data_IF_290616015206
#
_entry.id   IF_290616015206
#
_cell.length_a   1.000
_cell.length_b   1.000
_cell.length_c   1.000
_cell.angle_alpha   90.00
_cell.angle_beta   90.00
_cell.angle_gamma   90.00
#
_symmetry.space_group_name_H-M   'P 1'
#
loop_
_entity.id
_entity.type
_entity.pdbx_description
1 polymer ?
#
# COMPACT_ATOMS: atom_id res chain seq x y z
N UNK A 1 0.42 -21.39 -5.64
CA UNK A 1 0.10 -20.16 -6.27
C UNK A 1 0.16 -19.28 -4.82
N UNK A 2 1.29 -18.68 -4.18
CA UNK A 2 1.46 -18.62 -3.08
C UNK A 2 0.73 -17.47 -3.01
N UNK A 3 -0.59 -17.05 -2.36
CA UNK A 3 -1.52 -16.21 -2.55
C UNK A 3 -0.87 -15.38 -0.58
N UNK A 4 0.20 -14.13 -1.23
CA UNK A 4 0.81 -13.12 -0.12
C UNK A 4 -0.75 -12.77 0.71
N UNK A 5 -0.96 -13.26 1.67
CA UNK A 5 -2.29 -13.28 2.39
C UNK A 5 -2.49 -11.88 2.87
N UNK A 6 -2.24 -10.92 2.25
CA UNK A 6 -2.18 -9.33 3.26
C UNK A 6 -3.73 -9.24 2.66
N UNK A 7 -4.48 -8.93 3.73
CA UNK A 7 -3.58 -7.65 5.06
C UNK A 7 -3.29 -8.06 6.63
N UNK A 8 -3.03 -9.26 6.53
CA UNK A 8 -3.09 -9.50 7.63
C UNK A 8 -1.11 -9.31 8.16
N UNK A 9 -0.95 -8.39 9.32
CA UNK A 9 -0.19 -8.04 9.95
C UNK A 9 0.95 -8.92 10.02
N UNK A 10 0.83 -10.27 10.31
CA UNK A 10 1.64 -11.35 11.19
C UNK A 10 2.55 -11.44 9.74
N UNK A 11 2.51 -11.46 8.59
CA UNK A 11 3.18 -11.64 7.09
C UNK A 11 3.85 -10.51 6.88
N UNK A 12 3.64 -9.45 7.52
CA UNK A 12 4.74 -8.38 7.26
C UNK A 12 6.01 -8.22 8.60
N UNK A 13 5.13 -8.87 10.00
CA UNK A 13 6.26 -8.92 10.37
C UNK A 13 6.81 -10.41 10.30
N UNK A 14 6.49 -11.34 9.62
CA UNK A 14 7.20 -12.50 9.27
C UNK A 14 8.34 -12.35 7.95
N UNK A 15 7.99 -11.32 7.45
CA UNK A 15 8.50 -10.88 6.17
C UNK A 15 9.78 -10.08 6.71
N UNK A 16 9.66 -9.10 7.67
CA UNK A 16 10.67 -8.31 8.20
C UNK A 16 11.38 -9.02 9.16
N UNK A 17 11.24 -9.57 10.08
CA UNK A 17 11.71 -11.10 10.43
C UNK A 17 12.89 -12.25 9.98
N UNK A 18 12.12 -12.75 8.55
CA UNK A 18 12.98 -13.08 7.84
C UNK A 18 14.29 -12.50 7.16
N UNK A 19 13.63 -11.08 6.79
CA UNK A 19 15.06 -10.27 6.19
C UNK A 19 15.68 -9.23 7.11
N UNK A 20 15.85 -9.52 8.46
CA UNK A 20 16.40 -9.21 9.47
C UNK A 20 16.34 -7.90 9.65
N UNK A 21 15.18 -7.31 9.23
CA UNK A 21 14.82 -5.64 9.19
C UNK A 21 14.00 -4.95 10.12
N UNK A 22 13.61 -3.90 10.51
CA UNK A 22 13.37 -2.55 11.33
C UNK A 22 11.98 -2.23 10.24
N UNK A 23 10.89 -1.82 11.29
CA UNK A 23 10.26 -0.76 10.90
C UNK A 23 10.65 0.47 10.35
N UNK A 24 11.27 1.21 10.81
CA UNK A 24 12.62 2.50 9.91
C UNK A 24 12.80 2.30 9.17
N UNK A 25 13.70 0.73 8.91
CA UNK A 25 14.21 0.65 7.68
C UNK A 25 13.61 -0.47 6.55
N UNK A 26 12.22 -0.01 6.52
CA UNK A 26 11.54 -0.85 5.84
C UNK A 26 10.28 0.00 4.85
N UNK A 27 10.07 -0.14 4.03
CA UNK A 27 9.59 0.56 2.73
C UNK A 27 8.36 -0.29 2.40
N UNK A 28 6.81 -0.01 2.41
CA UNK A 28 6.04 -0.64 1.56
C UNK A 28 5.32 -0.01 0.13
N UNK A 29 6.10 -1.12 -0.63
CA UNK A 29 5.20 -0.19 -1.92
C UNK A 29 4.10 -1.24 -2.64
N UNK A 30 3.61 -0.56 -3.36
CA UNK A 30 2.03 -1.41 -3.67
C UNK A 30 1.51 -0.33 -4.60
N UNK A 31 -0.02 -1.22 -5.24
CA UNK A 31 -0.91 -0.14 -6.17
C UNK A 31 -2.74 -0.99 -5.52
N UNK A 32 -2.24 -1.54 -4.62
CA UNK A 32 -3.68 -1.50 -3.82
C UNK A 32 -3.80 -1.08 -2.17
N UNK A 33 -4.52 -0.04 -1.86
CA UNK A 33 -4.38 0.77 -0.97
C UNK A 33 -4.79 0.33 0.32
N UNK A 34 -5.69 -0.69 -0.18
CA UNK A 34 -6.65 -0.89 1.29
C UNK A 34 -5.90 -2.85 1.59
N UNK A 35 -4.84 -3.18 0.83
CA UNK A 35 -3.88 -4.17 1.03
C UNK A 35 -2.62 -3.63 1.34
N UNK A 36 -2.19 -3.43 0.62
CA UNK A 36 -0.32 -2.77 0.54
C UNK A 36 -0.33 -1.85 1.46
N UNK A 37 -1.01 -0.70 1.16
CA UNK A 37 -0.53 0.52 1.79
C UNK A 37 -1.55 0.55 3.46
N UNK A 38 -2.80 -0.04 3.36
CA UNK A 38 -3.38 -0.16 4.83
C UNK A 38 -2.31 -1.14 5.81
N UNK A 39 -2.17 -2.13 5.04
CA UNK A 39 -1.53 -3.47 5.61
C UNK A 39 -0.09 -2.53 6.30
N UNK A 40 0.13 -1.82 5.58
CA UNK A 40 2.11 -1.42 5.79
C UNK A 40 1.80 0.15 6.95
N UNK A 41 1.02 0.57 6.41
CA UNK A 41 0.82 1.96 7.73
C UNK A 41 0.26 1.00 9.06
N UNK A 42 -0.55 -0.12 8.95
CA UNK A 42 -1.12 -1.09 10.37
C UNK A 42 0.25 -1.33 10.92
N UNK A 43 1.52 -1.39 10.45
CA UNK A 43 2.42 -2.13 10.69
C UNK A 43 3.82 -1.10 10.73
N UNK A 44 3.16 0.50 10.80
CA UNK A 44 4.10 1.55 11.20
C UNK A 44 5.13 1.97 9.57
N UNK A 45 4.86 1.06 8.70
CA UNK A 45 5.82 1.14 7.55
C UNK A 45 5.79 2.41 7.11
N UNK A 46 6.77 2.87 6.17
CA UNK A 46 6.69 3.80 5.24
C UNK A 46 5.84 3.46 3.95
N UNK A 47 4.67 3.93 3.37
CA UNK A 47 3.90 3.46 2.70
C UNK A 47 4.31 4.29 1.13
N UNK A 48 4.54 3.51 0.01
CA UNK A 48 4.41 4.40 -1.34
C UNK A 48 3.78 3.49 -2.14
N UNK A 49 2.42 4.49 -2.55
CA UNK A 49 1.55 4.14 -3.59
C UNK A 49 2.05 4.28 -4.47
N UNK A 50 1.93 3.48 -5.71
CA UNK A 50 2.15 3.40 -7.37
C UNK A 50 0.91 2.89 -8.18
N UNK A 51 1.24 4.00 -9.49
CA UNK A 51 -0.12 3.91 -10.57
C UNK A 51 -0.05 1.88 -10.76
N UNK A 52 -1.59 1.38 -10.83
CA UNK A 52 -1.86 0.23 -11.21
C UNK A 52 -1.67 0.49 -12.37
N UNK A 53 -0.88 -0.90 -13.16
CA UNK A 53 -0.58 -1.20 -13.97
C UNK A 53 -1.39 -2.03 -15.17
N UNK A 54 -2.32 -2.27 -14.19
CA UNK A 54 -3.65 -2.72 -15.09
C UNK A 54 -4.96 -2.26 -14.91
N UNK A 55 -5.97 -1.85 -15.54
CA UNK A 55 -7.03 -1.92 -15.38
C UNK A 55 -7.84 -2.86 -15.13
N UNK A 56 -8.71 -3.11 -14.20
CA UNK A 56 -9.49 -4.40 -14.20
C UNK A 56 -10.87 -3.59 -13.87
N UNK A 57 -11.98 -4.50 -14.27
CA UNK A 57 -13.82 -4.39 -14.37
C UNK A 57 -14.01 -3.09 -12.96
N UNK A 58 -14.80 -2.55 -13.55
CA UNK A 58 -16.20 -2.22 -12.94
C UNK A 58 -15.69 -1.50 -10.93
N UNK A 59 -15.41 -2.08 -10.13
CA UNK A 59 -15.27 -1.97 -8.81
C UNK A 59 -13.47 -1.06 -8.87
N UNK A 60 -12.85 -1.81 -9.76
CA UNK A 60 -11.45 -1.67 -9.00
C UNK A 60 -11.30 -0.30 -10.06
N UNK A 61 -11.48 -0.07 -10.88
CA UNK A 61 -11.81 1.63 -11.56
C UNK A 61 -12.35 2.70 -10.68
N UNK A 62 -13.20 1.96 -9.94
CA UNK A 62 -14.15 3.54 -9.34
C UNK A 62 -13.03 3.40 -8.09
N UNK A 63 -12.37 2.51 -7.58
CA UNK A 63 -11.32 2.18 -6.80
C UNK A 63 -10.18 3.35 -6.88
N UNK A 64 -9.60 3.58 -8.28
CA UNK A 64 -8.41 3.87 -8.92
C UNK A 64 -8.97 5.39 -8.77
N UNK A 65 -10.28 5.81 -9.59
CA UNK A 65 -10.62 7.23 -9.38
C UNK A 65 -10.80 7.68 -8.37
N UNK A 66 -11.42 7.36 -7.27
CA UNK A 66 -11.35 7.58 -5.83
C UNK A 66 -9.97 7.93 -5.07
N UNK A 67 -9.15 7.10 -5.79
CA UNK A 67 -7.67 7.31 -5.19
C UNK A 67 -7.04 8.19 -5.62
N UNK A 68 -6.86 8.27 -6.87
CA UNK A 68 -6.51 9.51 -7.31
C UNK A 68 -6.96 11.22 -6.89
N UNK A 69 -8.02 11.26 -6.53
CA UNK A 69 -8.67 12.18 -6.24
C UNK A 69 -7.94 12.41 -4.31
N UNK A 70 -8.03 11.30 -4.03
CA UNK A 70 -7.62 11.39 -2.71
C UNK A 70 -5.84 11.92 -2.62
N UNK A 71 -5.20 11.16 -3.41
CA UNK A 71 -4.11 11.74 -3.65
C UNK A 71 -3.51 13.31 -4.28
N UNK A 72 -4.20 13.35 -5.34
CA UNK A 72 -4.73 14.84 -5.50
C UNK A 72 -4.84 16.06 -4.43
N UNK A 73 -5.64 15.18 -3.63
CA UNK A 73 -6.30 16.45 -2.39
C UNK A 73 -5.41 16.37 -1.48
N UNK A 74 -4.58 15.10 -1.78
CA UNK A 74 -3.09 15.54 -0.36
C UNK A 74 -2.15 15.84 -1.02
N UNK A 75 -1.89 16.06 -2.30
CA UNK A 75 -1.00 16.41 -3.18
C UNK A 75 -0.78 18.23 -2.71
N UNK A 76 -1.95 18.62 -2.99
CA UNK A 76 -3.08 19.98 -3.28
C UNK A 76 -2.84 20.81 -1.90
N UNK A 77 -2.90 19.58 -1.00
CA UNK A 77 -2.91 20.47 0.19
C UNK A 77 -1.37 20.26 1.20
N UNK A 78 -0.33 19.62 0.45
CA UNK A 78 0.89 19.48 0.55
C UNK A 78 1.65 20.53 -0.28
N UNK A 79 0.77 21.50 -0.88
CA UNK A 79 1.66 22.41 -1.95
C UNK A 79 2.08 23.60 -0.58
N UNK A 80 3.35 23.66 -0.36
CA UNK A 80 3.87 25.06 -0.20
C UNK A 80 3.59 25.70 -1.41
#
# INVERSE_FOLDING_TARGET
>A
MAKAKKPLAGNFKKAMEALDATPEETIMIGDQIMTDIWGGNRQQLYTIFVKPVKETDGFITKFNRMMERMILKSLRKKQI
#
